data_IF_574612950853
#
_entry.id   IF_574612950853
#
_cell.length_a   1.000
_cell.length_b   1.000
_cell.length_c   1.000
_cell.angle_alpha   90.00
_cell.angle_beta   90.00
_cell.angle_gamma   90.00
#
_symmetry.space_group_name_H-M   'P 1'
#
loop_
_entity.id
_entity.type
_entity.pdbx_description
1 polymer ?
#
# COMPACT_ATOMS: atom_id res chain seq x y z
N UNK A 1 19.43 -31.59 33.57
CA UNK A 1 18.24 -31.44 33.82
C UNK A 1 17.33 -30.10 33.71
N UNK A 2 16.72 -29.95 32.95
CA UNK A 2 15.68 -28.56 33.08
C UNK A 2 15.85 -27.23 32.57
N UNK A 3 15.59 -26.45 31.93
CA UNK A 3 14.83 -25.70 31.93
C UNK A 3 14.62 -24.30 32.33
N UNK A 4 14.69 -23.19 31.07
CA UNK A 4 13.53 -23.02 30.37
C UNK A 4 13.00 -21.48 30.76
N UNK A 5 13.47 -20.43 30.65
CA UNK A 5 13.02 -18.85 30.64
C UNK A 5 13.36 -17.91 29.28
N UNK A 6 12.81 -18.41 28.52
CA UNK A 6 12.62 -17.38 27.24
C UNK A 6 11.68 -16.33 27.36
N UNK A 7 11.35 -15.67 27.78
CA UNK A 7 10.31 -14.54 28.22
C UNK A 7 9.25 -14.43 27.26
N UNK A 8 8.16 -14.86 27.05
CA UNK A 8 7.06 -14.08 26.29
C UNK A 8 6.64 -13.13 26.53
N UNK A 9 7.47 -12.03 25.44
CA UNK A 9 6.59 -10.65 25.47
C UNK A 9 6.43 -10.69 24.30
N UNK A 10 4.95 -10.58 23.54
CA UNK A 10 4.79 -10.24 22.48
C UNK A 10 3.04 -10.91 22.84
N UNK A 11 2.11 -9.49 23.06
CA UNK A 11 0.83 -10.15 23.00
C UNK A 11 -0.17 -8.50 22.95
N UNK A 12 0.42 -7.43 23.38
CA UNK A 12 -0.54 -5.81 23.46
C UNK A 12 0.00 -5.45 22.43
N UNK A 13 1.02 -5.29 21.41
CA UNK A 13 0.84 -4.59 20.07
C UNK A 13 0.26 -4.69 18.71
N UNK A 14 -0.80 -5.40 19.02
CA UNK A 14 -1.91 -5.82 18.32
C UNK A 14 -3.24 -4.75 18.18
N UNK A 15 -3.54 -4.51 19.60
CA UNK A 15 -5.04 -4.03 19.85
C UNK A 15 -4.35 -1.92 19.68
N UNK A 16 -3.47 -1.89 19.79
CA UNK A 16 -2.25 -0.53 19.81
C UNK A 16 -2.51 -0.14 18.16
N UNK A 17 -1.67 -1.25 17.47
CA UNK A 17 -1.46 -0.82 16.31
C UNK A 17 -2.77 -0.55 15.29
N UNK A 18 -3.53 -0.84 15.71
CA UNK A 18 -4.91 -1.28 15.34
C UNK A 18 -5.77 -0.06 15.09
N UNK A 19 -6.28 0.94 16.21
CA UNK A 19 -6.52 1.71 17.12
C UNK A 19 -6.38 3.37 16.50
N UNK A 20 -4.57 3.41 16.09
CA UNK A 20 -3.87 4.20 16.15
C UNK A 20 -3.98 4.42 14.04
N UNK A 21 -4.13 2.88 13.52
CA UNK A 21 -4.50 3.54 11.75
C UNK A 21 -5.82 3.33 11.56
N UNK A 22 -6.66 3.24 12.60
CA UNK A 22 -8.08 3.87 12.56
C UNK A 22 -8.14 5.50 13.11
N UNK A 23 -7.47 5.73 14.04
CA UNK A 23 -7.36 7.41 13.96
C UNK A 23 -6.89 7.99 12.94
N UNK A 24 -5.67 7.54 12.68
CA UNK A 24 -5.13 8.39 11.41
C UNK A 24 -6.01 8.42 10.66
N UNK A 25 -6.75 7.41 10.11
CA UNK A 25 -7.81 6.91 9.00
C UNK A 25 -8.98 7.82 8.89
N UNK A 26 -8.99 8.36 10.53
CA UNK A 26 -10.38 9.25 10.94
C UNK A 26 -10.26 10.98 10.63
N UNK A 27 -8.92 10.99 11.09
CA UNK A 27 -8.37 12.65 11.14
C UNK A 27 -8.75 13.41 9.51
N UNK A 28 -8.78 12.43 8.71
CA UNK A 28 -8.96 13.38 7.58
C UNK A 28 -10.16 13.78 7.40
N UNK A 29 -10.92 12.45 7.84
CA UNK A 29 -12.71 12.38 7.46
C UNK A 29 -13.28 13.32 7.88
N UNK A 30 -12.83 13.66 9.37
CA UNK A 30 -12.90 14.49 9.84
C UNK A 30 -12.94 16.14 9.52
N UNK A 31 -12.07 16.41 8.99
CA UNK A 31 -11.31 17.78 8.33
C UNK A 31 -12.05 17.87 7.33
N UNK A 32 -12.49 16.86 6.31
CA UNK A 32 -13.57 17.24 4.85
C UNK A 32 -15.04 17.25 5.15
N UNK A 33 -15.16 16.14 6.14
CA UNK A 33 -17.02 16.78 6.61
C UNK A 33 -17.25 18.57 7.26
N UNK A 34 -16.03 18.47 8.05
CA UNK A 34 -15.80 19.75 8.98
C UNK A 34 -16.18 20.66 7.66
N UNK A 35 -14.84 20.68 6.81
CA UNK A 35 -14.84 22.15 6.10
C UNK A 35 -15.88 22.24 4.61
N UNK A 36 -16.52 21.09 4.18
CA UNK A 36 -17.58 20.82 3.28
C UNK A 36 -18.75 21.28 4.19
N UNK A 37 -18.64 20.62 5.37
CA UNK A 37 -20.03 21.59 6.18
C UNK A 37 -20.09 23.42 6.29
N UNK A 38 -18.99 23.44 6.63
CA UNK A 38 -18.93 24.82 6.69
C UNK A 38 -18.83 25.91 5.12
N UNK A 39 -18.54 25.28 4.28
CA UNK A 39 -18.40 25.96 3.11
C UNK A 39 -19.79 26.23 2.70
N UNK A 40 -20.63 24.81 2.60
CA UNK A 40 -22.29 24.88 2.48
C UNK A 40 -23.10 26.00 3.23
N UNK A 41 -22.67 26.09 4.90
CA UNK A 41 -23.43 27.03 5.69
C UNK A 41 -23.28 28.06 5.31
N UNK A 42 -22.21 28.63 4.59
CA UNK A 42 -21.59 30.11 4.35
C UNK A 42 -22.31 30.28 3.11
N UNK A 43 -22.49 29.06 1.89
CA UNK A 43 -23.11 29.21 0.88
C UNK A 43 -24.86 29.46 0.60
N UNK A 44 -24.98 28.92 2.21
CA UNK A 44 -26.72 29.29 2.10
C UNK A 44 -26.79 30.87 2.72
N UNK A 45 -25.98 30.98 3.23
CA UNK A 45 -25.70 32.29 4.35
C UNK A 45 -25.45 33.47 3.95
N UNK A 46 -24.72 33.82 2.83
CA UNK A 46 -24.47 34.64 1.73
C UNK A 46 -24.83 35.12 0.62
N UNK A 47 -25.84 35.86 0.38
CA UNK A 47 -26.99 36.13 -1.15
C UNK A 47 -25.70 36.34 -1.93
N UNK A 48 -26.60 35.40 -2.95
CA UNK A 48 -25.66 35.37 -4.59
C UNK A 48 -25.29 36.71 -4.90
N UNK A 49 -23.35 36.25 -5.63
CA UNK A 49 -22.98 37.29 -5.90
C UNK A 49 -21.27 37.57 -5.44
N UNK A 50 -20.70 36.16 -4.32
CA UNK A 50 -19.49 36.11 -3.87
C UNK A 50 -19.14 34.06 -4.89
N UNK A 51 -18.01 34.35 -5.56
CA UNK A 51 -17.27 32.95 -5.91
C UNK A 51 -16.76 32.60 -4.90
N UNK A 52 -18.02 31.73 -3.99
CA UNK A 52 -17.70 30.71 -3.28
C UNK A 52 -17.67 29.12 -3.69
N UNK A 53 -17.98 29.21 -4.55
CA UNK A 53 -18.11 27.54 -5.27
C UNK A 53 -16.55 27.07 -5.28
N UNK A 54 -15.98 28.18 -6.02
CA UNK A 54 -14.43 27.61 -5.90
C UNK A 54 -13.83 26.99 -4.33
N UNK A 55 -14.37 27.46 -3.32
CA UNK A 55 -13.77 26.72 -2.10
C UNK A 55 -14.23 25.22 -2.18
N UNK A 56 -15.19 24.67 -2.72
CA UNK A 56 -15.05 23.55 -2.32
C UNK A 56 -14.00 22.48 -3.20
N UNK A 57 -12.77 23.28 -3.88
CA UNK A 57 -11.32 23.00 -4.14
C UNK A 57 -10.81 21.85 -2.96
N UNK A 58 -11.07 22.65 -1.62
CA UNK A 58 -10.37 22.52 -0.62
C UNK A 58 -11.10 21.47 -0.30
N UNK A 59 -11.96 20.96 0.36
CA UNK A 59 -12.58 19.57 0.44
C UNK A 59 -11.72 18.51 -0.18
N UNK A 60 -11.71 18.80 -1.67
CA UNK A 60 -11.02 17.73 -2.74
C UNK A 60 -9.42 17.29 -2.66
N UNK A 61 -8.90 18.42 -2.19
CA UNK A 61 -7.46 18.38 -1.83
C UNK A 61 -7.44 17.60 -0.41
N UNK A 62 -8.13 18.10 0.24
CA UNK A 62 -7.92 17.03 1.73
C UNK A 62 -8.48 15.51 1.39
N UNK A 63 -9.39 15.31 0.70
CA UNK A 63 -9.57 13.90 -0.16
C UNK A 63 -8.56 13.36 -0.61
N UNK A 64 -7.58 14.38 -1.32
CA UNK A 64 -6.15 13.55 -2.01
C UNK A 64 -4.97 12.80 -0.63
N UNK A 65 -5.17 13.26 0.18
CA UNK A 65 -4.41 13.14 1.33
C UNK A 65 -5.09 11.00 2.25
N UNK A 66 -6.48 10.89 1.75
CA UNK A 66 -6.98 9.79 1.50
C UNK A 66 -6.58 8.64 0.92
N UNK A 67 -6.15 7.66 1.51
CA UNK A 67 -5.85 5.94 1.04
C UNK A 67 -6.91 5.65 0.20
N UNK A 68 -7.83 5.58 0.45
CA UNK A 68 -9.26 5.25 -0.25
C UNK A 68 -9.55 5.48 -1.47
N UNK A 69 -9.24 5.21 -2.70
CA UNK A 69 -9.83 5.79 -3.97
C UNK A 69 -11.61 5.75 -4.09
N UNK A 70 -12.01 5.00 -3.68
CA UNK A 70 -13.27 5.45 -3.68
C UNK A 70 -13.84 6.43 -2.34
N UNK A 71 -13.50 6.71 -1.93
CA UNK A 71 -13.97 8.07 -1.14
C UNK A 71 -14.08 9.17 -1.87
N UNK A 72 -12.59 9.43 -2.69
CA UNK A 72 -12.57 10.80 -3.22
C UNK A 72 -13.58 10.80 -4.54
N UNK A 73 -13.92 9.67 -4.80
CA UNK A 73 -15.14 10.36 -5.99
C UNK A 73 -16.44 10.60 -5.19
N UNK A 74 -16.71 9.82 -4.34
CA UNK A 74 -17.49 10.01 -3.71
C UNK A 74 -17.82 11.03 -2.81
N UNK A 75 -17.26 11.98 -2.49
CA UNK A 75 -16.98 13.13 -2.27
C UNK A 75 -17.12 13.97 -3.10
N UNK A 76 -16.59 13.89 -4.30
CA UNK A 76 -16.95 14.99 -5.86
C UNK A 76 -18.23 15.06 -6.15
N UNK A 77 -18.92 13.62 -6.13
CA UNK A 77 -20.09 13.75 -6.18
C UNK A 77 -21.04 14.42 -5.49
N UNK A 78 -20.78 14.21 -3.91
CA UNK A 78 -21.28 14.89 -2.83
C UNK A 78 -21.23 16.12 -3.21
N UNK A 79 -20.07 16.61 -3.28
CA UNK A 79 -19.55 18.45 -3.63
C UNK A 79 -20.07 18.61 -5.51
N UNK A 80 -20.92 18.06 -5.71
CA UNK A 80 -21.72 18.32 -7.26
C UNK A 80 -23.10 18.50 -6.80
N UNK A 81 -23.84 17.70 -5.84
CA UNK A 81 -25.00 17.59 -5.73
C UNK A 81 -25.30 18.49 -4.47
N UNK A 82 -24.29 19.22 -3.80
CA UNK A 82 -24.12 20.01 -2.65
C UNK A 82 -24.63 21.46 -3.61
N UNK A 83 -23.39 21.72 -4.95
CA UNK A 83 -23.74 22.92 -5.86
C UNK A 83 -24.74 23.00 -5.92
N UNK A 84 -25.42 21.64 -6.98
CA UNK A 84 -26.58 21.85 -7.40
C UNK A 84 -27.83 22.14 -6.58
N UNK A 85 -27.93 21.19 -5.43
CA UNK A 85 -28.97 21.86 -4.38
C UNK A 85 -28.96 23.26 -3.99
N UNK A 86 -27.78 23.65 -3.49
CA UNK A 86 -27.57 25.11 -3.53
C UNK A 86 -28.67 26.25 -4.43
N UNK A 87 -28.72 25.65 -5.77
CA UNK A 87 -29.16 26.56 -7.07
C UNK A 87 -30.65 26.85 -6.64
N UNK A 88 -31.24 26.14 -6.03
CA UNK A 88 -32.99 25.64 -5.87
C UNK A 88 -32.84 26.92 -4.49
N UNK A 89 -32.20 26.58 -3.42
CA UNK A 89 -32.47 27.31 -2.00
C UNK A 89 -31.96 28.52 -2.05
N UNK A 90 -31.17 29.47 -2.77
CA UNK A 90 -30.58 30.69 -2.69
C UNK A 90 -31.57 31.75 -3.37
N UNK A 91 -32.14 32.65 -2.91
CA UNK A 91 -32.73 33.78 -3.30
C UNK A 91 -32.16 34.61 -4.28
N UNK A 92 -33.21 34.79 -5.77
CA UNK A 92 -32.25 35.07 -6.92
C UNK A 92 -31.91 36.55 -6.43
N UNK A 93 -30.73 37.17 -5.73
CA UNK A 93 -30.19 38.57 -5.88
C UNK A 93 -29.53 39.24 -7.23
N UNK A 94 -28.92 38.02 -8.06
CA UNK A 94 -27.92 38.07 -8.85
C UNK A 94 -28.92 37.68 -10.35
N UNK A 95 -28.14 38.52 -11.38
CA UNK A 95 -28.33 37.67 -12.53
C UNK A 95 -28.10 36.46 -12.79
N UNK A 96 -29.04 35.56 -13.29
CA UNK A 96 -29.18 34.10 -13.65
C UNK A 96 -27.32 33.27 -14.50
N UNK A 97 -27.08 34.20 -15.10
CA UNK A 97 -25.98 33.86 -16.14
C UNK A 97 -24.96 33.92 -15.12
N UNK A 98 -24.30 34.83 -13.73
CA UNK A 98 -23.90 34.94 -13.21
C UNK A 98 -23.10 33.64 -12.36
N UNK A 99 -24.90 33.05 -12.13
CA UNK A 99 -24.70 31.76 -11.15
C UNK A 99 -24.20 31.07 -12.06
N UNK A 100 -24.85 30.61 -13.66
CA UNK A 100 -24.14 29.71 -14.37
C UNK A 100 -23.04 29.55 -14.37
N UNK A 101 -22.65 30.52 -14.58
CA UNK A 101 -21.13 30.63 -14.84
C UNK A 101 -20.02 30.30 -13.82
N UNK A 102 -20.52 30.82 -12.65
CA UNK A 102 -19.54 30.43 -11.49
C UNK A 102 -19.70 28.99 -11.04
N UNK A 103 -21.13 28.48 -11.36
CA UNK A 103 -20.82 26.89 -11.30
C UNK A 103 -20.48 26.34 -12.28
N UNK A 104 -20.33 26.47 -12.91
CA UNK A 104 -19.83 26.26 -14.63
C UNK A 104 -17.80 26.04 -14.44
N UNK A 105 -18.16 26.77 -13.58
CA UNK A 105 -16.42 27.30 -13.29
C UNK A 105 -15.74 26.27 -11.87
N UNK A 106 -16.86 26.25 -10.86
CA UNK A 106 -16.60 24.99 -9.87
C UNK A 106 -16.84 23.37 -10.22
N UNK A 107 -17.58 23.20 -10.77
CA UNK A 107 -17.96 21.69 -11.29
C UNK A 107 -16.62 22.05 -12.57
N UNK A 108 -15.98 22.69 -12.91
CA UNK A 108 -14.80 22.33 -13.84
C UNK A 108 -13.78 21.93 -12.78
N UNK A 109 -14.08 22.55 -12.20
CA UNK A 109 -12.56 22.48 -11.12
C UNK A 109 -12.63 21.04 -10.23
N UNK A 110 -13.96 20.58 -9.54
CA UNK A 110 -13.85 19.71 -9.20
C UNK A 110 -13.54 18.52 -9.74
N UNK A 111 -14.16 18.19 -11.02
CA UNK A 111 -14.05 17.37 -12.22
C UNK A 111 -12.67 17.33 -12.53
N UNK A 112 -11.43 18.29 -13.09
CA UNK A 112 -10.35 18.25 -13.10
C UNK A 112 -9.18 17.92 -12.50
N UNK A 113 -9.73 18.28 -10.69
CA UNK A 113 -9.03 17.93 -9.70
C UNK A 113 -9.16 16.47 -9.47
N UNK A 114 -10.46 16.11 -9.59
CA UNK A 114 -11.14 14.12 -9.59
C UNK A 114 -9.86 13.58 -10.63
N UNK A 115 -9.87 13.64 -11.85
CA UNK A 115 -9.40 13.18 -13.07
C UNK A 115 -8.03 13.28 -13.11
N UNK A 116 -7.54 14.67 -12.35
CA UNK A 116 -5.99 14.86 -11.72
C UNK A 116 -5.43 13.37 -10.68
N UNK A 117 -6.62 13.48 -9.69
CA UNK A 117 -6.05 12.33 -9.01
C UNK A 117 -6.34 11.18 -9.16
N UNK A 118 -7.19 10.85 -9.74
CA UNK A 118 -6.96 9.67 -10.44
C UNK A 118 -5.74 9.09 -11.34
N UNK A 119 -5.42 10.10 -11.97
CA UNK A 119 -4.21 9.89 -13.08
C UNK A 119 -2.86 9.21 -12.47
N UNK A 120 -2.70 10.41 -11.02
CA UNK A 120 -1.75 10.28 -10.32
C UNK A 120 -1.51 8.78 -9.46
N UNK A 121 -2.92 8.01 -9.12
CA UNK A 121 -3.12 6.64 -8.63
C UNK A 121 -2.07 5.94 -9.80
N UNK A 122 -3.12 6.08 -10.71
CA UNK A 122 -2.80 4.70 -12.08
C UNK A 122 -0.98 5.07 -12.43
N UNK A 123 -0.34 6.18 -12.00
CA UNK A 123 1.44 6.47 -12.14
C UNK A 123 1.93 5.61 -11.17
N UNK A 124 1.46 5.63 -9.69
CA UNK A 124 2.15 5.27 -8.91
C UNK A 124 1.92 3.80 -8.92
N UNK A 125 0.87 2.97 -9.45
CA UNK A 125 0.59 1.54 -9.52
C UNK A 125 1.84 1.26 -10.49
N UNK A 126 2.03 1.80 -11.37
CA UNK A 126 2.98 1.19 -12.63
C UNK A 126 4.27 1.12 -12.06
N UNK A 127 4.97 2.14 -11.08
CA UNK A 127 6.09 2.55 -10.53
C UNK A 127 6.68 0.63 -9.58
N UNK A 128 5.57 0.52 -9.09
CA UNK A 128 5.94 -0.63 -7.93
C UNK A 128 6.29 -2.09 -8.37
N UNK A 129 5.93 -2.38 -10.09
CA UNK A 129 6.74 -3.46 -10.85
C UNK A 129 7.93 -3.16 -10.66
N UNK A 130 8.79 -1.96 -11.02
CA UNK A 130 10.14 -1.97 -11.44
C UNK A 130 10.75 -1.89 -9.78
N UNK A 131 10.40 -1.49 -8.49
CA UNK A 131 10.91 -1.36 -7.05
C UNK A 131 11.04 -2.65 -6.54
N UNK A 132 10.38 -3.48 -6.63
CA UNK A 132 10.47 -4.98 -6.22
C UNK A 132 11.79 -5.93 -6.69
N UNK A 133 12.48 -5.47 -7.74
CA UNK A 133 14.07 -6.36 -7.97
C UNK A 133 15.16 -6.00 -7.47
N UNK A 134 15.42 -6.58 -6.79
CA UNK A 134 16.93 -6.87 -5.96
C UNK A 134 17.84 -7.04 -7.04
N UNK A 135 18.48 -6.11 -7.70
CA UNK A 135 19.83 -6.15 -8.36
C UNK A 135 20.56 -7.51 -7.70
N UNK A 136 20.64 -8.52 -8.37
CA UNK A 136 22.02 -9.48 -7.83
C UNK A 136 23.02 -9.62 -8.98
N UNK A 137 24.18 -9.97 -8.12
CA UNK A 137 25.05 -10.29 -8.96
C UNK A 137 25.19 -11.78 -9.63
N UNK A 138 25.30 -12.11 -10.71
CA UNK A 138 25.04 -12.84 -11.33
C UNK A 138 26.26 -14.30 -11.37
N UNK A 139 27.74 -13.48 -10.71
CA UNK A 139 28.58 -14.26 -10.54
C UNK A 139 28.85 -14.57 -8.80
N UNK A 140 28.58 -13.55 -8.26
CA UNK A 140 28.67 -13.50 -7.22
C UNK A 140 27.35 -13.64 -6.00
N UNK A 141 26.38 -13.33 -6.40
CA UNK A 141 24.77 -13.34 -5.51
C UNK A 141 24.82 -12.08 -4.70
N UNK A 142 25.89 -11.37 -4.62
CA UNK A 142 25.70 -10.17 -3.57
C UNK A 142 24.33 -8.98 -4.20
N UNK A 143 23.94 -8.65 -3.30
CA UNK A 143 22.81 -7.45 -3.28
C UNK A 143 23.12 -6.18 -3.50
N UNK A 144 22.95 -5.34 -4.61
CA UNK A 144 23.33 -4.05 -4.27
C UNK A 144 22.16 -3.23 -3.87
N UNK A 145 22.62 -2.43 -2.99
CA UNK A 145 21.93 -1.63 -2.64
C UNK A 145 21.53 -0.35 -2.95
N UNK A 146 20.91 0.88 -2.54
CA UNK A 146 20.23 1.76 -2.89
C UNK A 146 21.13 2.48 -2.96
N UNK A 147 22.28 2.46 -2.04
CA UNK A 147 23.62 3.49 -2.26
C UNK A 147 24.30 3.29 -3.11
N UNK A 148 24.16 2.21 -3.46
CA UNK A 148 25.21 1.16 -4.66
C UNK A 148 26.22 0.33 -4.41
N UNK A 149 26.30 0.16 -2.94
CA UNK A 149 27.23 -0.84 -2.33
C UNK A 149 26.23 -2.14 -2.76
N UNK A 150 27.74 -3.45 -2.29
CA UNK A 150 27.14 -4.44 -2.71
C UNK A 150 27.33 -5.57 -1.39
N UNK A 151 26.54 -5.57 -1.17
CA UNK A 151 26.42 -6.54 0.22
C UNK A 151 26.25 -7.86 -0.02
N UNK A 152 26.04 -8.82 1.02
CA UNK A 152 26.06 -10.07 0.97
C UNK A 152 24.82 -10.15 1.31
N UNK A 153 23.51 -11.16 1.05
CA UNK A 153 21.67 -10.99 0.74
C UNK A 153 21.64 -11.24 2.21
N UNK A 154 22.07 -11.81 2.92
CA UNK A 154 21.82 -12.09 4.25
C UNK A 154 22.07 -10.39 4.91
N UNK A 155 22.71 -9.60 5.06
CA UNK A 155 22.92 -8.28 5.50
C UNK A 155 21.48 -7.67 4.98
N UNK A 156 21.32 -7.62 3.82
CA UNK A 156 20.22 -7.09 2.93
C UNK A 156 18.88 -7.46 3.42
N UNK A 157 18.79 -8.98 3.70
CA UNK A 157 17.35 -9.49 4.84
C UNK A 157 17.27 -9.05 5.99
N UNK A 158 18.46 -8.76 6.79
CA UNK A 158 17.90 -8.30 8.06
C UNK A 158 17.75 -7.44 8.35
N UNK A 159 18.38 -5.97 7.43
CA UNK A 159 18.16 -4.74 7.29
C UNK A 159 16.69 -4.62 7.38
N UNK A 160 16.35 -5.24 5.99
CA UNK A 160 14.78 -4.69 5.17
C UNK A 160 13.83 -5.58 5.95
N UNK A 161 13.96 -7.06 6.82
CA UNK A 161 12.62 -7.64 7.13
C UNK A 161 12.86 -7.56 8.74
N UNK A 162 11.38 -8.56 9.26
CA UNK A 162 12.19 -8.90 10.71
C UNK A 162 12.81 -10.18 10.79
N UNK A 163 12.95 -10.33 9.89
CA UNK A 163 13.70 -12.12 9.58
C UNK A 163 15.19 -12.07 10.60
N UNK A 164 15.55 -12.80 11.51
CA UNK A 164 16.84 -13.63 12.05
C UNK A 164 17.26 -14.83 10.94
N UNK A 165 18.11 -14.62 10.47
CA UNK A 165 18.74 -15.79 9.95
C UNK A 165 19.41 -16.35 10.58
N UNK A 166 19.33 -17.97 10.46
CA UNK A 166 19.82 -18.95 11.25
C UNK A 166 20.52 -19.66 10.22
N UNK A 167 22.01 -20.24 10.38
CA UNK A 167 22.87 -21.01 9.13
C UNK A 167 22.10 -22.47 9.68
N UNK A 168 22.09 -23.51 8.77
CA UNK A 168 21.62 -24.37 8.85
C UNK A 168 22.66 -25.49 7.26
N UNK A 169 22.68 -26.78 6.88
CA UNK A 169 22.19 -27.20 5.97
C UNK A 169 21.35 -28.11 5.56
N UNK A 170 21.11 -27.76 4.30
CA UNK A 170 20.01 -28.30 3.59
C UNK A 170 20.32 -30.12 3.72
N UNK A 171 19.55 -31.16 2.96
CA UNK A 171 19.17 -32.09 2.99
C UNK A 171 20.45 -32.56 2.12
N UNK A 172 20.55 -31.95 1.25
CA UNK A 172 21.22 -32.21 -0.14
C UNK A 172 22.35 -31.81 -0.08
N UNK A 173 22.83 -30.42 0.84
CA UNK A 173 24.29 -30.49 0.68
C UNK A 173 24.87 -31.61 2.07
N UNK A 174 24.05 -31.65 2.58
CA UNK A 174 24.14 -32.97 3.98
C UNK A 174 25.11 -34.01 3.49
N UNK A 175 24.07 -34.67 2.07
CA UNK A 175 24.21 -35.74 1.68
C UNK A 175 25.37 -35.71 0.33
N UNK A 176 25.56 -35.05 0.45
CA UNK A 176 26.86 -34.25 -1.01
C UNK A 176 28.06 -34.19 -0.42
N UNK A 177 28.14 -33.54 1.23
CA UNK A 177 29.61 -33.02 2.00
C UNK A 177 29.67 -34.02 3.12
N UNK A 178 29.01 -34.70 3.46
CA UNK A 178 28.86 -34.99 4.73
C UNK A 178 28.42 -36.57 4.44
N UNK A 179 28.88 -37.35 3.25
CA UNK A 179 28.14 -38.72 3.33
C UNK A 179 28.16 -39.78 4.36
N UNK A 180 28.93 -39.73 4.90
CA UNK A 180 29.19 -40.46 5.96
C UNK A 180 28.19 -40.67 7.24
N UNK A 181 28.03 -39.11 7.50
CA UNK A 181 27.06 -38.42 8.75
C UNK A 181 25.73 -38.54 8.13
N UNK A 182 25.10 -38.97 7.20
CA UNK A 182 23.78 -38.77 6.38
C UNK A 182 22.64 -39.88 7.05
N UNK A 183 23.49 -40.97 7.57
CA UNK A 183 22.48 -42.27 7.76
C UNK A 183 22.14 -41.95 9.20
N UNK A 184 23.06 -41.41 10.22
CA UNK A 184 22.77 -41.36 11.50
C UNK A 184 21.92 -40.13 11.41
N UNK A 185 22.09 -38.80 10.73
CA UNK A 185 21.49 -37.29 11.03
C UNK A 185 19.75 -37.53 10.43
N UNK A 186 19.71 -38.46 9.79
CA UNK A 186 18.96 -38.63 8.93
C UNK A 186 17.71 -40.03 10.06
N UNK A 187 18.62 -41.01 10.79
CA UNK A 187 17.78 -41.60 11.89
C UNK A 187 17.23 -40.77 13.09
N UNK A 188 18.16 -40.17 13.55
CA UNK A 188 17.87 -38.85 14.77
C UNK A 188 17.25 -38.28 14.42
N UNK A 189 16.68 -37.25 13.32
CA UNK A 189 15.69 -36.12 12.90
C UNK A 189 15.20 -36.67 11.92
N UNK A 190 14.17 -37.64 11.39
CA UNK A 190 13.47 -38.05 10.59
C UNK A 190 12.39 -37.37 10.10
N UNK A 191 12.11 -36.09 11.23
CA UNK A 191 10.94 -35.32 10.31
C UNK A 191 11.74 -34.26 9.62
N UNK A 192 12.83 -34.00 9.88
CA UNK A 192 13.43 -32.67 8.92
C UNK A 192 13.85 -32.82 7.61
N UNK A 193 13.79 -34.07 7.22
CA UNK A 193 14.00 -34.59 6.16
C UNK A 193 13.14 -35.28 5.28
N UNK A 194 11.87 -35.55 5.90
CA UNK A 194 10.38 -35.83 5.14
C UNK A 194 10.47 -35.39 3.56
N UNK A 195 10.95 -34.37 3.23
CA UNK A 195 10.38 -33.61 1.90
C UNK A 195 11.57 -33.64 0.90
N UNK A 196 12.41 -33.92 1.21
CA UNK A 196 13.86 -33.92 0.51
C UNK A 196 13.72 -35.12 -0.58
N UNK A 197 12.84 -35.83 -0.75
CA UNK A 197 12.85 -37.33 -1.33
C UNK A 197 11.61 -36.76 -2.20
N UNK A 198 10.98 -35.49 -2.02
CA UNK A 198 10.19 -35.28 -2.73
C UNK A 198 10.32 -34.81 -4.08
N UNK A 199 10.91 -35.39 -5.08
CA UNK A 199 11.09 -35.46 -7.06
C UNK A 199 10.79 -34.00 -7.11
N UNK A 200 12.05 -32.91 -7.09
CA UNK A 200 12.19 -31.92 -8.14
C UNK A 200 12.95 -32.19 -8.86
N UNK A 201 13.96 -33.17 -9.18
CA UNK A 201 14.77 -33.41 -10.32
C UNK A 201 14.71 -34.28 -10.67
N UNK A 202 13.66 -35.20 -10.59
CA UNK A 202 14.18 -36.82 -10.93
C UNK A 202 12.76 -36.96 -12.48
N UNK A 203 11.89 -35.35 -12.47
CA UNK A 203 11.39 -35.07 -13.52
C UNK A 203 11.80 -34.58 -14.63
N UNK A 204 12.87 -33.84 -14.42
CA UNK A 204 13.62 -33.12 -15.37
C UNK A 204 14.77 -34.11 -16.19
N UNK A 205 15.33 -34.84 -15.64
CA UNK A 205 16.45 -35.79 -16.49
C UNK A 205 15.73 -36.95 -17.38
N UNK A 206 14.79 -37.05 -16.89
CA UNK A 206 14.07 -38.13 -17.89
C UNK A 206 13.12 -37.94 -18.97
N UNK A 207 13.16 -36.14 -19.58
CA UNK A 207 12.31 -35.42 -20.62
C UNK A 207 14.32 -35.25 -21.75
N UNK A 208 15.31 -35.23 -21.02
CA UNK A 208 16.71 -35.07 -22.14
C UNK A 208 17.33 -36.50 -22.56
N UNK A 209 16.68 -37.75 -21.86
CA UNK A 209 17.31 -38.95 -23.27
C UNK A 209 15.92 -39.26 -23.87
N UNK A 210 14.88 -38.81 -24.00
CA UNK A 210 13.76 -39.11 -24.88
C UNK A 210 13.78 -38.82 -26.16
N UNK A 211 14.93 -37.12 -26.29
CA UNK A 211 15.21 -36.20 -27.44
C UNK A 211 16.46 -36.27 -28.39
N UNK A 212 17.38 -37.30 -27.77
CA UNK A 212 18.46 -37.99 -28.54
C UNK A 212 18.15 -39.30 -29.83
#
# INVERSE_FOLDING_TARGET
MSAGLVALRDGDNGATMSNERHELALLPLTMIAGSTAIIFMVDVLLPRGVAIPILYVIPILLAVHCRQQWFRVAVAVGCTILTGLGYGFSEPVVPTWITVTNRALALAAIWTTAVLAWRHLQAREQINVLQNLLPMCASCKKIRDDKGYWGQVENYLETHTKATLSHGICPECMHKWYPEFYPQVVEQYPDLFKDSSSNVFDEHLHHVEEHR
#
